data_IF_472447315977
#
_entry.id   IF_472447315977
#
_cell.length_a   1.000
_cell.length_b   1.000
_cell.length_c   1.000
_cell.angle_alpha   90.00
_cell.angle_beta   90.00
_cell.angle_gamma   90.00
#
_symmetry.space_group_name_H-M   'P 1'
#
loop_
_entity.id
_entity.type
_entity.pdbx_description
1 polymer ?
#
# COMPACT_ATOMS: atom_id res chain seq x y z
N UNK A 1 -26.32 -21.85 4.17
CA UNK A 1 -26.55 -20.46 4.30
C UNK A 1 -27.88 -20.81 5.55
N UNK A 2 -28.14 -19.81 6.62
CA UNK A 2 -28.47 -19.13 7.79
C UNK A 2 -29.56 -18.43 7.57
N UNK A 3 -30.79 -19.35 7.92
CA UNK A 3 -32.21 -18.94 7.90
C UNK A 3 -32.48 -18.41 9.26
N UNK A 4 -32.69 -17.07 9.49
CA UNK A 4 -33.01 -16.26 10.61
C UNK A 4 -34.48 -16.23 10.40
N UNK A 5 -35.63 -16.82 12.15
CA UNK A 5 -36.49 -16.74 12.38
C UNK A 5 -37.55 -16.25 13.18
N UNK A 6 -38.10 -15.50 12.92
CA UNK A 6 -39.15 -15.37 14.28
C UNK A 6 -40.27 -14.73 14.11
N UNK A 7 -41.39 -15.07 15.34
CA UNK A 7 -42.84 -14.88 15.31
C UNK A 7 -43.13 -13.25 15.20
N UNK A 8 -43.74 -12.43 14.77
CA UNK A 8 -43.65 -10.88 14.90
C UNK A 8 -44.16 -10.59 16.27
N UNK A 9 -44.69 -11.09 17.35
CA UNK A 9 -44.68 -11.29 18.56
C UNK A 9 -43.77 -11.20 19.48
N UNK A 10 -42.69 -12.27 18.79
CA UNK A 10 -41.60 -13.08 19.72
C UNK A 10 -40.16 -12.16 19.60
N UNK A 11 -39.85 -11.82 20.42
CA UNK A 11 -38.41 -10.93 20.39
C UNK A 11 -37.15 -11.83 20.39
N UNK A 12 -37.66 -13.51 20.70
CA UNK A 12 -36.13 -14.52 20.03
C UNK A 12 -36.40 -14.62 18.71
N UNK A 13 -35.10 -14.81 18.42
CA UNK A 13 -34.89 -15.28 16.73
C UNK A 13 -34.12 -16.56 16.86
N UNK A 14 -34.64 -17.77 15.73
CA UNK A 14 -34.40 -19.17 16.12
C UNK A 14 -33.53 -18.62 14.28
N UNK A 15 -32.23 -19.48 14.22
CA UNK A 15 -31.53 -19.98 13.65
C UNK A 15 -31.56 -21.13 13.06
N UNK A 16 -31.46 -21.49 11.76
CA UNK A 16 -31.93 -22.72 11.10
C UNK A 16 -30.45 -22.76 9.53
N UNK A 17 -29.44 -24.06 10.22
CA UNK A 17 -28.58 -23.74 8.99
C UNK A 17 -28.80 -24.82 8.51
N UNK A 18 -28.69 -24.37 6.96
CA UNK A 18 -29.05 -24.91 5.56
C UNK A 18 -28.03 -25.32 4.88
N UNK A 19 -27.48 -26.48 4.49
CA UNK A 19 -26.64 -27.21 3.13
C UNK A 19 -27.58 -27.14 2.02
N UNK A 20 -26.62 -27.01 0.59
CA UNK A 20 -27.22 -26.95 0.12
C UNK A 20 -27.85 -25.97 -0.98
N UNK A 21 -28.28 -25.81 -2.07
CA UNK A 21 -28.79 -25.17 -3.41
C UNK A 21 -30.23 -24.34 -2.96
N UNK A 22 -30.90 -25.19 -2.62
CA UNK A 22 -32.72 -25.36 -2.39
C UNK A 22 -33.21 -25.73 -0.80
N UNK A 23 -34.02 -24.37 -0.44
CA UNK A 23 -34.00 -24.50 0.88
C UNK A 23 -35.91 -24.62 1.41
N UNK A 24 -36.66 -25.81 1.48
CA UNK A 24 -38.00 -25.55 1.94
C UNK A 24 -38.55 -25.14 2.75
N UNK A 25 -39.13 -24.82 3.13
CA UNK A 25 -39.92 -23.48 3.86
C UNK A 25 -41.38 -24.15 4.06
N UNK A 26 -42.08 -24.38 5.27
CA UNK A 26 -43.50 -24.87 6.01
C UNK A 26 -43.92 -25.52 6.93
N UNK A 27 -44.67 -25.46 7.56
CA UNK A 27 -45.29 -26.14 9.05
C UNK A 27 -44.65 -27.75 8.94
N UNK A 28 -44.88 -28.41 7.98
CA UNK A 28 -44.81 -29.88 8.22
C UNK A 28 -43.00 -30.08 8.48
N UNK A 29 -43.05 -31.35 9.15
CA UNK A 29 -41.60 -31.74 9.82
C UNK A 29 -40.41 -31.66 8.60
N UNK A 30 -41.40 -32.38 7.47
CA UNK A 30 -40.20 -32.45 6.69
C UNK A 30 -39.21 -31.82 5.45
N UNK A 31 -39.89 -30.16 5.97
CA UNK A 31 -39.05 -29.21 5.44
C UNK A 31 -38.01 -28.82 6.06
N UNK A 32 -37.00 -28.15 5.39
CA UNK A 32 -35.67 -27.53 5.96
C UNK A 32 -36.22 -26.71 7.36
N UNK A 33 -36.88 -25.67 6.90
CA UNK A 33 -37.10 -24.40 7.84
C UNK A 33 -38.79 -24.65 8.45
N UNK A 34 -38.88 -25.73 9.64
CA UNK A 34 -40.18 -25.67 10.00
C UNK A 34 -41.49 -24.28 10.83
N UNK A 35 -42.22 -23.60 10.42
CA UNK A 35 -42.58 -22.33 10.80
C UNK A 35 -44.34 -23.34 11.59
N UNK A 36 -44.34 -23.64 12.66
CA UNK A 36 -45.42 -24.45 13.15
C UNK A 36 -46.47 -23.49 13.79
N UNK A 37 -47.01 -23.20 12.19
CA UNK A 37 -48.68 -22.39 12.67
C UNK A 37 -49.82 -22.69 11.86
N UNK A 38 -51.03 -22.79 12.31
CA UNK A 38 -51.80 -23.63 11.13
C UNK A 38 -52.51 -22.32 9.76
N UNK A 39 -51.44 -21.03 10.04
CA UNK A 39 -51.51 -20.04 9.16
C UNK A 39 -50.49 -20.19 7.92
N UNK A 40 -49.54 -21.41 8.12
CA UNK A 40 -48.85 -21.83 7.28
C UNK A 40 -48.75 -23.03 6.55
N UNK A 41 -48.91 -23.27 5.18
CA UNK A 41 -49.19 -24.23 4.20
C UNK A 41 -48.34 -25.03 4.65
N UNK A 42 -48.61 -26.52 4.52
CA UNK A 42 -47.60 -27.87 4.82
C UNK A 42 -46.40 -27.60 4.15
N UNK A 43 -45.99 -27.41 2.73
CA UNK A 43 -44.91 -26.88 2.41
C UNK A 43 -45.42 -25.62 1.63
N UNK A 44 -44.82 -24.31 1.88
CA UNK A 44 -45.14 -22.76 1.99
C UNK A 44 -44.19 -22.48 0.77
N UNK A 45 -43.14 -22.44 1.05
CA UNK A 45 -42.18 -21.93 -0.35
C UNK A 45 -41.00 -22.89 -0.29
N UNK A 46 -40.82 -22.47 -1.46
CA UNK A 46 -39.18 -23.13 -1.86
C UNK A 46 -38.38 -21.64 -2.16
N UNK A 47 -36.57 -21.93 -1.81
CA UNK A 47 -35.85 -21.06 -1.95
C UNK A 47 -34.85 -21.54 -2.67
N UNK A 48 -34.15 -21.03 -3.63
CA UNK A 48 -33.35 -21.48 -4.28
C UNK A 48 -31.85 -20.78 -4.32
N UNK A 49 -30.80 -20.78 -4.75
CA UNK A 49 -29.61 -20.09 -4.77
C UNK A 49 -29.60 -20.43 -6.61
N UNK A 50 -29.22 -19.45 -7.66
CA UNK A 50 -28.94 -19.29 -8.21
C UNK A 50 -28.10 -18.10 -9.22
N UNK A 51 -26.72 -18.36 -9.07
CA UNK A 51 -25.61 -17.21 -9.82
C UNK A 51 -26.07 -16.07 -8.85
N UNK A 52 -25.33 -16.70 -7.24
CA UNK A 52 -25.35 -15.69 -6.14
C UNK A 52 -26.80 -14.81 -5.76
N UNK A 53 -27.92 -14.73 -6.39
CA UNK A 53 -29.13 -14.62 -5.89
C UNK A 53 -30.16 -15.49 -5.39
N UNK A 54 -31.16 -15.35 -4.60
CA UNK A 54 -31.78 -15.81 -3.99
C UNK A 54 -33.55 -15.92 -5.06
N UNK A 55 -34.18 -17.06 -4.80
CA UNK A 55 -35.20 -16.80 -5.67
C UNK A 55 -36.36 -17.66 -4.53
N UNK A 56 -37.06 -17.12 -3.99
CA UNK A 56 -38.61 -17.87 -3.77
C UNK A 56 -39.58 -17.82 -4.48
N UNK A 57 -39.98 -19.29 -4.51
CA UNK A 57 -40.94 -19.30 -5.14
C UNK A 57 -42.23 -20.15 -4.17
N UNK A 58 -43.47 -19.39 -3.96
CA UNK A 58 -44.09 -19.70 -3.46
C UNK A 58 -45.02 -20.95 -3.63
N UNK A 59 -45.49 -22.41 -2.93
CA UNK A 59 -45.44 -23.28 -3.41
C UNK A 59 -46.95 -23.46 -2.76
N UNK A 60 -47.32 -22.66 -1.62
CA UNK A 60 -48.48 -22.48 -0.69
C UNK A 60 -50.13 -21.98 -1.32
N UNK A 61 -51.08 -22.39 -0.96
CA UNK A 61 -51.85 -21.43 -1.22
C UNK A 61 -52.04 -19.72 -0.48
N UNK A 62 -51.63 -19.93 0.48
CA UNK A 62 -51.54 -18.74 1.46
C UNK A 62 -50.53 -17.64 1.13
N UNK A 63 -50.33 -16.57 -0.02
CA UNK A 63 -49.79 -15.42 0.16
C UNK A 63 -48.54 -15.31 1.07
N UNK A 64 -47.11 -14.95 0.19
CA UNK A 64 -46.16 -14.72 1.44
C UNK A 64 -45.62 -13.06 1.04
N UNK A 65 -44.75 -12.10 1.78
CA UNK A 65 -44.37 -11.12 1.21
C UNK A 65 -42.47 -11.13 1.64
N UNK A 66 -42.09 -10.52 -0.03
CA UNK A 66 -41.00 -10.55 0.27
C UNK A 66 -40.24 -8.76 0.06
N UNK A 67 -40.08 -8.46 1.40
CA UNK A 67 -39.21 -7.21 0.83
C UNK A 67 -41.23 -6.16 1.03
N UNK A 68 -41.32 -5.30 0.16
CA UNK A 68 -42.83 -4.87 0.12
C UNK A 68 -43.43 -5.34 -1.34
N UNK A 69 -43.54 -6.61 -1.35
CA UNK A 69 -43.51 -7.77 -2.58
C UNK A 69 -44.61 -8.86 -2.14
N UNK A 70 -46.03 -8.45 -2.56
CA UNK A 70 -46.85 -9.90 -2.51
C UNK A 70 -46.88 -10.84 -3.43
N UNK A 71 -46.33 -12.03 -2.80
CA UNK A 71 -45.94 -13.07 -3.97
C UNK A 71 -47.49 -14.51 -3.51
N UNK A 72 -48.58 -14.53 -4.78
CA UNK A 72 -48.98 -15.47 -4.66
C UNK A 72 -48.93 -16.90 -4.57
N UNK A 73 -49.41 -18.25 -4.65
CA UNK A 73 -49.11 -19.17 -5.13
C UNK A 73 -48.92 -19.46 -6.37
N UNK A 74 -47.90 -20.33 -6.56
CA UNK A 74 -47.14 -20.55 -8.01
C UNK A 74 -46.10 -18.99 -8.50
N UNK A 75 -46.09 -18.32 -7.79
CA UNK A 75 -45.19 -17.12 -8.37
C UNK A 75 -44.11 -17.06 -7.72
N UNK A 76 -42.99 -16.99 -8.63
CA UNK A 76 -41.35 -16.46 -7.81
C UNK A 76 -40.84 -15.27 -8.08
N UNK A 77 -40.01 -14.62 -7.23
CA UNK A 77 -39.35 -13.77 -6.89
C UNK A 77 -37.91 -13.94 -6.52
N UNK A 78 -37.28 -12.88 -6.89
CA UNK A 78 -35.89 -12.75 -6.66
C UNK A 78 -35.29 -11.48 -5.95
N UNK A 79 -34.67 -12.15 -5.04
CA UNK A 79 -34.03 -11.13 -3.97
C UNK A 79 -32.71 -10.82 -3.26
N UNK A 80 -32.55 -9.98 -2.52
CA UNK A 80 -31.04 -9.91 -1.88
C UNK A 80 -30.92 -10.67 -0.39
N UNK A 81 -29.51 -11.37 -0.53
CA UNK A 81 -29.73 -11.72 1.02
C UNK A 81 -29.97 -10.36 2.15
N UNK A 82 -30.72 -10.81 3.55
CA UNK A 82 -30.82 -9.63 4.60
C UNK A 82 -32.34 -8.84 4.03
N UNK A 83 -32.57 -9.35 2.78
CA UNK A 83 -34.51 -8.71 2.59
C UNK A 83 -35.10 -9.55 3.28
N UNK A 84 -36.46 -9.15 4.38
CA UNK A 84 -37.00 -9.51 5.09
C UNK A 84 -38.41 -10.41 4.28
N UNK A 85 -38.37 -11.67 4.49
CA UNK A 85 -39.36 -12.25 3.81
C UNK A 85 -40.81 -12.65 5.00
N UNK A 86 -41.87 -12.39 4.99
CA UNK A 86 -43.00 -12.68 5.35
C UNK A 86 -43.78 -13.76 4.97
N UNK A 87 -44.14 -14.59 6.59
CA UNK A 87 -44.76 -15.77 6.03
C UNK A 87 -45.96 -16.07 7.34
N UNK A 88 -46.81 -14.81 7.27
CA UNK A 88 -47.60 -14.69 8.06
C UNK A 88 -47.81 -16.11 9.20
N UNK A 89 -47.67 -16.07 10.76
CA UNK A 89 -47.09 -14.38 11.27
C UNK A 89 -45.42 -14.93 11.24
N UNK A 90 -44.88 -15.39 11.04
CA UNK A 90 -43.36 -15.34 10.70
C UNK A 90 -42.47 -14.03 9.52
N UNK A 91 -42.02 -14.02 10.68
CA UNK A 91 -40.25 -13.11 9.45
C UNK A 91 -39.30 -13.97 9.53
N UNK A 92 -38.73 -13.80 8.35
CA UNK A 92 -37.47 -14.84 8.29
C UNK A 92 -36.60 -13.47 7.62
N UNK A 93 -35.40 -14.00 7.41
CA UNK A 93 -34.45 -13.14 6.78
C UNK A 93 -33.29 -14.23 6.84
N UNK A 94 -32.36 -14.51 5.59
CA UNK A 94 -31.39 -14.96 4.54
C UNK A 94 -30.28 -14.86 4.87
N UNK A 95 -29.26 -15.16 5.51
CA UNK A 95 -27.66 -15.09 6.04
C UNK A 95 -27.15 -15.59 4.43
N UNK A 96 -26.80 -15.26 3.14
CA UNK A 96 -25.70 -16.40 2.60
C UNK A 96 -24.22 -15.80 3.40
N UNK A 97 -23.79 -16.86 3.36
CA UNK A 97 -22.28 -17.22 4.47
C UNK A 97 -21.66 -16.34 2.53
N UNK A 98 -22.15 -15.23 2.76
CA UNK A 98 -20.40 -14.17 1.71
C UNK A 98 -19.40 -14.97 2.17
N UNK A 99 -18.47 -15.26 2.58
CA UNK A 99 -16.97 -14.92 3.40
C UNK A 99 -16.81 -13.63 3.55
N UNK A 100 -16.32 -12.37 4.15
CA UNK A 100 -15.80 -11.57 4.09
C UNK A 100 -15.06 -11.39 2.85
N UNK A 101 -15.53 -10.35 2.13
CA UNK A 101 -14.70 -10.58 1.16
C UNK A 101 -13.59 -9.30 1.29
N UNK A 102 -12.50 -9.63 1.74
CA UNK A 102 -11.21 -8.88 1.94
C UNK A 102 -11.03 -8.25 0.66
N UNK A 103 -11.33 -7.01 1.17
CA UNK A 103 -11.23 -6.19 0.55
C UNK A 103 -9.32 -5.93 -0.39
N UNK A 104 -9.16 -5.54 -1.32
CA UNK A 104 -8.00 -5.87 -1.91
C UNK A 104 -6.82 -4.86 -0.94
N UNK A 105 -7.85 -3.72 -0.65
CA UNK A 105 -6.81 -3.10 0.35
C UNK A 105 -6.46 -4.14 1.81
N UNK A 106 -7.40 -4.83 2.44
CA UNK A 106 -6.88 -5.59 3.37
C UNK A 106 -5.95 -6.72 2.79
N UNK A 107 -6.19 -6.94 1.48
CA UNK A 107 -5.01 -7.95 1.33
C UNK A 107 -4.07 -7.32 1.59
N UNK A 108 -3.54 -6.45 0.92
CA UNK A 108 -2.66 -5.45 0.63
C UNK A 108 -1.68 -5.44 2.00
N UNK A 109 -2.59 -4.74 3.02
CA UNK A 109 -2.13 -4.32 4.14
C UNK A 109 -1.50 -5.79 5.19
N UNK A 110 -2.26 -6.94 5.02
CA UNK A 110 -1.91 -8.16 5.22
C UNK A 110 -0.44 -8.54 4.10
N UNK A 111 -0.41 -8.43 3.27
CA UNK A 111 0.76 -9.10 2.47
C UNK A 111 1.78 -8.43 3.15
N UNK A 112 1.93 -6.58 2.93
CA UNK A 112 3.10 -5.55 3.80
C UNK A 112 3.28 -6.37 5.05
N UNK A 113 2.46 -6.76 5.63
CA UNK A 113 2.69 -7.20 7.22
C UNK A 113 3.31 -8.49 7.01
N UNK A 114 3.04 -9.14 6.41
CA UNK A 114 3.92 -10.75 6.33
C UNK A 114 5.78 -9.90 5.72
N UNK A 115 5.65 -9.09 4.69
CA UNK A 115 6.53 -8.62 4.03
C UNK A 115 7.75 -8.01 5.29
N UNK A 116 6.98 -7.08 5.75
CA UNK A 116 7.93 -6.43 7.07
C UNK A 116 7.94 -7.40 8.16
N UNK A 117 7.03 -8.75 8.59
CA UNK A 117 7.75 -9.27 9.40
C UNK A 117 8.28 -9.99 9.15
N UNK A 118 8.50 -10.45 8.14
CA UNK A 118 9.59 -10.90 7.43
C UNK A 118 11.26 -10.60 7.26
N UNK A 119 11.33 -9.20 7.10
CA UNK A 119 12.41 -8.42 7.28
C UNK A 119 12.75 -8.57 8.99
N UNK A 120 11.66 -8.28 9.26
CA UNK A 120 11.99 -8.16 11.32
C UNK A 120 12.83 -9.40 11.28
N UNK A 121 12.16 -10.74 11.08
CA UNK A 121 12.58 -11.96 11.36
C UNK A 121 14.50 -11.61 10.98
N UNK A 122 14.51 -11.64 9.41
CA UNK A 122 15.98 -11.69 8.75
C UNK A 122 17.17 -10.79 9.67
N UNK A 123 16.30 -9.26 10.02
CA UNK A 123 17.11 -8.88 10.65
C UNK A 123 17.92 -9.14 12.07
N UNK A 124 16.68 -9.78 12.87
CA UNK A 124 16.62 -10.31 13.76
C UNK A 124 17.65 -11.45 14.14
N UNK A 125 17.75 -12.07 12.59
CA UNK A 125 18.63 -13.37 12.48
C UNK A 125 19.84 -12.74 12.28
N UNK A 126 20.21 -11.82 11.53
CA UNK A 126 21.32 -10.67 10.87
C UNK A 126 22.38 -10.39 12.45
N UNK A 127 21.86 -10.07 12.98
CA UNK A 127 22.36 -9.54 14.56
C UNK A 127 22.79 -10.62 15.34
N UNK A 128 22.59 -11.67 15.14
CA UNK A 128 22.68 -13.33 15.60
C UNK A 128 24.14 -13.81 14.98
N UNK A 129 24.54 -13.54 14.05
CA UNK A 129 25.53 -13.79 12.98
C UNK A 129 26.66 -12.50 12.70
N UNK A 130 26.02 -11.31 12.61
CA UNK A 130 26.89 -10.34 12.29
C UNK A 130 27.34 -9.28 13.57
N UNK A 131 28.28 -8.74 13.91
CA UNK A 131 28.31 -7.63 14.30
C UNK A 131 27.78 -6.45 13.45
N UNK A 132 26.38 -6.08 13.08
CA UNK A 132 25.97 -4.69 12.78
C UNK A 132 26.62 -3.57 13.10
N UNK A 133 27.26 -3.60 14.22
CA UNK A 133 27.95 -2.42 14.66
C UNK A 133 29.45 -1.84 14.06
N UNK A 134 30.02 -3.08 13.66
CA UNK A 134 31.26 -3.30 13.17
C UNK A 134 30.97 -2.74 11.43
N UNK A 135 29.66 -3.29 11.17
CA UNK A 135 29.21 -2.46 9.42
C UNK A 135 29.01 -1.25 9.83
N UNK A 136 28.10 -0.87 10.93
CA UNK A 136 28.07 0.68 10.57
C UNK A 136 29.02 1.71 10.84
N UNK A 137 30.20 1.46 11.39
CA UNK A 137 31.08 1.90 11.95
C UNK A 137 32.41 2.12 10.73
N UNK A 138 32.26 0.87 9.84
CA UNK A 138 32.99 0.84 8.54
C UNK A 138 32.26 1.57 7.55
N UNK A 139 31.12 1.92 7.32
CA UNK A 139 30.29 2.33 6.44
C UNK A 139 30.47 3.82 6.75
N UNK A 140 31.44 4.32 7.25
CA UNK A 140 31.29 6.41 7.38
C UNK A 140 31.98 6.53 6.32
N UNK A 141 31.64 5.84 5.10
CA UNK A 141 31.78 6.26 3.61
C UNK A 141 31.50 4.96 3.04
N UNK A 142 31.73 5.20 1.63
CA UNK A 142 31.11 4.57 0.88
C UNK A 142 31.00 2.86 1.24
N UNK A 143 29.76 2.18 1.46
CA UNK A 143 29.79 0.73 1.89
C UNK A 143 30.87 -0.09 1.24
N UNK A 144 31.35 -0.99 1.41
CA UNK A 144 32.46 -2.39 1.41
C UNK A 144 32.05 -2.81 0.19
N UNK A 145 32.33 -3.33 -0.43
CA UNK A 145 31.63 -3.89 -1.71
C UNK A 145 31.65 -5.59 -0.93
N UNK A 146 32.96 -5.76 -0.18
CA UNK A 146 32.88 -7.01 0.13
C UNK A 146 31.97 -7.18 1.48
N UNK A 147 31.83 -6.14 2.80
CA UNK A 147 30.79 -6.01 3.89
C UNK A 147 29.54 -6.49 2.62
N UNK A 148 28.81 -5.99 2.06
CA UNK A 148 27.43 -5.77 1.38
C UNK A 148 27.00 -7.31 0.63
N UNK A 149 28.39 -7.74 -0.07
CA UNK A 149 28.32 -9.10 -0.50
C UNK A 149 27.58 -10.27 0.73
N UNK A 150 29.25 -9.98 1.75
CA UNK A 150 28.50 -10.74 2.82
C UNK A 150 27.26 -10.69 3.55
N UNK A 151 27.16 -9.84 3.74
CA UNK A 151 25.21 -9.40 3.99
C UNK A 151 24.21 -9.95 3.11
N UNK A 152 24.48 -9.94 1.76
CA UNK A 152 23.73 -10.45 0.57
C UNK A 152 23.11 -11.97 1.07
N UNK A 153 24.54 -12.32 1.04
CA UNK A 153 24.55 -13.69 1.11
C UNK A 153 24.23 -14.46 2.36
N UNK A 154 24.27 -13.43 3.22
CA UNK A 154 23.83 -14.16 4.55
C UNK A 154 22.20 -14.29 4.99
N UNK A 155 21.42 -12.87 4.00
CA UNK A 155 20.18 -12.68 3.82
C UNK A 155 19.97 -14.27 2.95
N UNK A 156 20.46 -14.60 2.17
CA UNK A 156 20.19 -15.83 1.08
C UNK A 156 19.70 -16.75 1.82
N UNK A 157 20.75 -17.22 2.75
CA UNK A 157 21.01 -18.19 4.36
C UNK A 157 20.17 -18.30 4.96
N UNK A 158 19.51 -17.36 5.65
CA UNK A 158 18.61 -16.77 6.24
C UNK A 158 16.96 -17.47 5.57
N UNK A 159 17.10 -16.95 4.79
CA UNK A 159 15.69 -17.32 3.80
C UNK A 159 15.65 -18.65 3.59
N UNK A 160 16.99 -19.05 3.47
CA UNK A 160 16.60 -20.50 3.44
C UNK A 160 16.14 -21.35 4.63
N UNK A 161 17.24 -20.67 6.09
CA UNK A 161 16.72 -21.61 7.27
C UNK A 161 15.18 -21.60 7.52
N UNK A 162 14.95 -20.33 7.13
CA UNK A 162 13.53 -19.63 7.81
C UNK A 162 12.42 -20.51 6.47
N UNK A 163 12.81 -20.80 5.59
CA UNK A 163 11.58 -21.94 4.79
C UNK A 163 11.06 -21.03 4.02
N UNK A 164 11.41 -20.07 3.66
CA UNK A 164 10.38 -18.73 2.72
C UNK A 164 9.68 -19.42 1.71
N UNK A 165 10.72 -19.98 0.58
CA UNK A 165 10.33 -20.46 0.01
C UNK A 165 10.22 -21.55 -0.74
N UNK A 166 9.35 -21.99 0.69
CA UNK A 166 8.75 -23.67 0.23
C UNK A 166 7.36 -23.72 -0.38
N UNK A 167 7.20 -24.38 -0.77
CA UNK A 167 6.26 -25.00 -1.74
C UNK A 167 4.47 -24.41 -0.95
N UNK A 168 5.05 -25.00 0.40
CA UNK A 168 3.24 -24.37 1.02
C UNK A 168 3.33 -22.95 0.96
N UNK A 169 4.47 -21.89 0.57
CA UNK A 169 4.26 -20.44 0.22
C UNK A 169 4.02 -20.14 -1.04
N UNK A 170 3.98 -20.68 -1.91
CA UNK A 170 3.78 -20.61 -3.13
C UNK A 170 3.26 -19.31 -3.68
N UNK A 171 1.63 -19.81 -3.17
CA UNK A 171 0.97 -18.88 -3.18
C UNK A 171 0.69 -17.37 -2.78
N UNK A 172 1.16 -17.62 -1.63
CA UNK A 172 1.46 -15.95 -0.92
C UNK A 172 2.60 -15.17 -1.25
N UNK A 173 3.70 -16.37 -2.12
CA UNK A 173 5.01 -15.16 -2.36
C UNK A 173 4.49 -15.19 -4.11
N UNK A 174 3.15 -15.62 -4.80
CA UNK A 174 2.82 -15.16 -5.71
C UNK A 174 1.84 -13.59 -5.49
N UNK A 175 1.17 -13.64 -4.63
CA UNK A 175 0.62 -12.44 -4.23
C UNK A 175 1.76 -11.22 -3.60
N UNK A 176 2.44 -11.56 -3.13
CA UNK A 176 3.64 -11.00 -2.55
C UNK A 176 4.72 -10.45 -3.75
N UNK A 177 4.92 -11.07 -4.78
CA UNK A 177 5.34 -10.46 -5.69
C UNK A 177 4.70 -9.29 -6.37
N UNK A 178 3.45 -10.21 -7.21
CA UNK A 178 2.59 -9.01 -7.64
C UNK A 178 2.10 -7.54 -6.64
N UNK A 179 2.09 -7.87 -5.54
CA UNK A 179 2.46 -6.45 -4.57
C UNK A 179 4.04 -5.67 -4.53
N UNK A 180 4.94 -6.53 -4.98
CA UNK A 180 5.91 -5.65 -4.70
C UNK A 180 6.38 -5.25 -6.25
N UNK A 181 5.93 -6.38 -7.53
CA UNK A 181 5.94 -5.50 -8.68
C UNK A 181 5.00 -4.02 -8.95
N UNK A 182 3.50 -3.96 -8.27
CA UNK A 182 2.95 -2.81 -8.18
C UNK A 182 4.02 -1.66 -7.53
N UNK A 183 4.61 -1.88 -6.51
CA UNK A 183 5.10 -0.66 -5.79
C UNK A 183 6.71 -0.65 -6.65
N UNK A 184 7.18 -1.54 -7.31
CA UNK A 184 7.83 -1.33 -8.06
C UNK A 184 7.72 -0.11 -9.50
N UNK A 185 6.41 -0.42 -9.63
CA UNK A 185 5.52 0.94 -11.12
C UNK A 185 5.82 1.61 -10.50
N UNK A 186 4.90 1.41 -9.04
CA UNK A 186 4.27 3.40 -8.68
C UNK A 186 5.77 3.85 -8.77
N UNK A 187 7.16 3.36 -7.79
CA UNK A 187 8.62 4.22 -7.58
C UNK A 187 8.88 4.49 -8.53
N UNK A 188 9.27 3.72 -9.87
CA UNK A 188 9.52 3.91 -11.01
C UNK A 188 8.89 5.44 -11.72
N UNK A 189 7.33 5.32 -12.09
CA UNK A 189 6.78 6.21 -11.97
C UNK A 189 7.26 7.56 -11.35
N UNK A 190 7.45 7.47 -10.27
CA UNK A 190 8.08 8.82 -9.12
C UNK A 190 8.80 8.89 -9.64
N UNK A 191 10.05 8.16 -10.21
CA UNK A 191 11.34 8.93 -10.25
C UNK A 191 11.35 9.71 -11.88
N UNK A 192 10.19 9.23 -12.87
CA UNK A 192 10.28 9.71 -14.07
C UNK A 192 9.51 10.68 -14.25
N UNK A 193 8.43 11.43 -13.27
CA UNK A 193 8.48 12.46 -13.43
C UNK A 193 8.83 13.79 -13.12
N UNK A 194 10.19 13.21 -13.55
CA UNK A 194 10.67 14.69 -13.06
C UNK A 194 12.13 14.85 -14.02
N UNK A 195 12.42 14.10 -15.52
CA UNK A 195 13.38 14.59 -16.55
C UNK A 195 13.07 13.69 -17.87
N UNK A 196 12.98 14.51 -19.10
CA UNK A 196 13.36 13.71 -20.05
C UNK A 196 14.76 13.04 -20.65
N UNK A 197 14.94 13.45 -19.60
CA UNK A 197 16.43 12.55 -19.96
C UNK A 197 16.79 11.33 -19.68
N UNK A 198 17.02 10.72 -20.68
CA UNK A 198 17.49 9.19 -20.70
C UNK A 198 18.17 8.72 -19.65
N UNK A 199 17.46 8.43 -18.70
CA UNK A 199 18.29 7.73 -16.92
C UNK A 199 17.96 6.16 -17.55
N UNK A 200 19.57 5.34 -17.71
CA UNK A 200 19.51 3.66 -17.97
C UNK A 200 18.53 3.23 -16.01
N UNK A 201 17.68 2.39 -16.50
CA UNK A 201 16.41 1.68 -16.14
C UNK A 201 17.56 0.90 -15.20
N UNK A 202 18.70 1.02 -15.00
CA UNK A 202 19.67 0.45 -14.01
C UNK A 202 19.85 1.12 -12.70
N UNK A 203 19.50 2.84 -13.06
CA UNK A 203 19.86 3.59 -12.13
C UNK A 203 18.64 3.75 -10.93
N UNK A 204 17.18 3.39 -11.79
CA UNK A 204 16.06 3.16 -10.58
C UNK A 204 16.07 1.81 -9.65
N UNK A 205 16.80 0.84 -10.33
CA UNK A 205 16.84 -0.39 -9.21
C UNK A 205 18.17 -0.29 -8.52
N UNK A 206 19.02 0.06 -8.78
CA UNK A 206 20.20 0.16 -8.43
C UNK A 206 20.67 1.11 -7.00
N UNK A 207 20.23 0.82 -5.76
CA UNK A 207 21.12 1.74 -4.98
C UNK A 207 22.67 1.98 -4.91
N UNK A 208 22.87 2.93 -4.48
CA UNK A 208 23.95 2.91 -4.17
C UNK A 208 24.87 1.60 -3.72
N UNK A 209 24.36 1.14 -3.10
CA UNK A 209 24.57 -0.09 -2.35
C UNK A 209 24.35 -1.89 -3.27
N UNK A 210 23.98 -1.31 -4.50
CA UNK A 210 23.82 -2.76 -5.11
C UNK A 210 24.80 -2.71 -6.07
N UNK A 211 25.86 -4.25 -5.48
CA UNK A 211 26.63 -5.31 -6.29
C UNK A 211 26.21 -5.41 -7.45
N UNK A 212 26.85 -5.28 -8.61
CA UNK A 212 26.45 -5.37 -9.90
C UNK A 212 26.46 -7.05 -10.36
N UNK A 213 27.39 -8.07 -9.24
CA UNK A 213 28.35 -8.84 -9.57
C UNK A 213 26.79 -10.20 -8.71
N UNK A 214 25.60 -9.35 -8.28
CA UNK A 214 24.63 -10.17 -7.36
C UNK A 214 23.20 -10.09 -8.37
N UNK A 215 23.40 -9.28 -9.28
CA UNK A 215 22.15 -9.39 -10.12
C UNK A 215 22.25 -10.48 -11.21
N UNK A 216 21.09 -11.27 -11.33
CA UNK A 216 20.95 -12.23 -12.42
C UNK A 216 20.45 -11.44 -13.74
N UNK A 217 21.12 -11.46 -14.75
CA UNK A 217 20.68 -10.15 -15.79
C UNK A 217 19.63 -10.77 -16.64
N UNK A 218 19.30 -12.26 -16.66
CA UNK A 218 18.03 -12.94 -16.90
C UNK A 218 17.13 -12.74 -16.55
N UNK A 219 17.08 -12.80 -14.88
CA UNK A 219 15.66 -12.22 -14.35
C UNK A 219 15.80 -10.62 -14.09
N UNK A 220 16.38 -10.05 -14.79
CA UNK A 220 16.22 -8.32 -14.83
C UNK A 220 15.60 -8.05 -15.75
N UNK A 221 15.59 -8.64 -17.06
CA UNK A 221 15.30 -8.69 -18.07
C UNK A 221 14.14 -9.52 -18.20
N UNK A 222 13.65 -10.15 -17.24
CA UNK A 222 12.31 -10.49 -17.29
C UNK A 222 11.44 -9.80 -16.19
N UNK A 223 12.36 -9.02 -15.42
CA UNK A 223 11.31 -8.32 -14.23
C UNK A 223 11.07 -6.97 -15.20
N UNK A 224 12.09 -6.35 -15.96
CA UNK A 224 12.02 -5.69 -16.92
C UNK A 224 11.16 -5.54 -17.74
N UNK A 225 10.73 -6.87 -18.61
CA UNK A 225 9.17 -6.91 -19.38
C UNK A 225 8.31 -6.97 -18.97
N UNK A 226 8.09 -7.96 -17.52
CA UNK A 226 6.80 -7.75 -17.01
C UNK A 226 6.47 -5.83 -17.04
N UNK A 227 7.64 -5.12 -16.21
CA UNK A 227 6.95 -4.10 -15.84
C UNK A 227 6.71 -2.97 -17.12
N UNK A 228 7.20 -3.31 -18.50
CA UNK A 228 6.91 -2.78 -19.80
C UNK A 228 5.39 -2.99 -19.61
N UNK A 229 5.46 -4.70 -20.20
CA UNK A 229 4.00 -4.68 -20.46
C UNK A 229 2.77 -4.22 -19.01
N UNK A 230 3.22 -4.08 -17.75
CA UNK A 230 1.87 -3.70 -17.16
C UNK A 230 2.03 -2.07 -17.53
N UNK A 231 2.78 -1.29 -17.85
CA UNK A 231 2.48 -0.19 -18.60
C UNK A 231 2.14 0.07 -19.47
N UNK A 232 2.20 -0.41 -21.08
CA UNK A 232 1.35 -0.72 -21.85
C UNK A 232 -0.23 -0.92 -21.58
N UNK A 233 -0.12 -2.22 -21.23
CA UNK A 233 -1.65 -2.54 -20.59
C UNK A 233 -2.47 -1.63 -19.43
N UNK A 234 -1.88 -0.88 -18.84
CA UNK A 234 -2.46 0.41 -18.22
C UNK A 234 -2.58 1.65 -19.35
N UNK A 235 -2.39 1.84 -19.76
CA UNK A 235 -2.30 3.07 -21.31
C UNK A 235 -1.43 4.01 -20.44
N UNK A 236 -0.13 4.11 -19.06
CA UNK A 236 0.13 5.21 -18.65
C UNK A 236 0.63 6.10 -19.88
N UNK A 237 0.79 6.25 -20.79
CA UNK A 237 1.31 7.08 -21.88
C UNK A 237 0.23 7.90 -21.90
N UNK A 238 -1.40 7.94 -21.86
CA UNK A 238 -2.36 8.60 -21.99
C UNK A 238 -2.67 9.15 -20.90
N UNK A 239 -1.62 9.09 -19.32
CA UNK A 239 -2.19 10.09 -18.66
C UNK A 239 -1.59 11.14 -18.79
N UNK A 240 -1.96 12.60 -18.12
CA UNK A 240 -1.63 14.05 -18.08
C UNK A 240 -0.12 13.95 -17.09
N UNK A 241 0.05 13.48 -15.88
CA UNK A 241 0.88 13.34 -15.31
C UNK A 241 1.07 12.34 -14.16
N UNK A 242 2.35 12.56 -13.54
CA UNK A 242 2.81 10.78 -12.84
C UNK A 242 2.06 10.91 -11.75
N UNK A 243 0.84 11.59 -11.56
CA UNK A 243 -0.03 11.59 -10.50
C UNK A 243 -0.98 10.87 -10.60
N UNK A 244 -1.66 11.16 -11.80
CA UNK A 244 -2.24 10.61 -12.60
C UNK A 244 -2.02 8.52 -12.61
N UNK A 245 -0.80 8.66 -13.38
CA UNK A 245 -0.34 7.24 -13.88
C UNK A 245 -0.32 6.51 -12.37
N UNK A 246 0.02 7.41 -10.82
CA UNK A 246 0.18 6.05 -9.87
C UNK A 246 -1.14 5.73 -9.56
N UNK A 247 -1.81 6.94 -9.18
CA UNK A 247 -3.20 6.68 -9.23
C UNK A 247 -3.83 5.75 -10.01
N UNK A 248 -3.60 5.88 -11.62
CA UNK A 248 -4.05 4.53 -12.34
C UNK A 248 -3.77 3.16 -11.84
N UNK A 249 -2.42 2.95 -11.76
CA UNK A 249 -1.64 2.02 -10.97
C UNK A 249 -2.37 1.55 -10.24
N UNK A 250 -2.21 1.78 -9.08
CA UNK A 250 -2.90 1.46 -7.46
C UNK A 250 -4.55 1.26 -7.85
N UNK A 251 -5.49 1.68 -8.68
CA UNK A 251 -6.67 1.75 -9.21
C UNK A 251 -6.65 0.26 -10.04
N UNK A 252 -5.76 0.29 -10.90
CA UNK A 252 -6.15 -0.86 -12.22
C UNK A 252 -4.83 -1.87 -12.18
N UNK A 253 -3.99 -2.21 -11.31
CA UNK A 253 -2.91 -3.06 -11.33
C UNK A 253 -3.71 -4.42 -11.03
N UNK A 254 -4.92 -4.86 -10.18
CA UNK A 254 -4.97 -6.72 -10.16
C UNK A 254 -5.93 -7.01 -11.21
N UNK A 255 -6.35 -5.51 -12.10
CA UNK A 255 -7.50 -6.25 -13.50
C UNK A 255 -6.24 -7.01 -14.41
N UNK A 256 -5.14 -6.27 -14.42
CA UNK A 256 -4.04 -6.66 -15.45
C UNK A 256 -2.80 -7.83 -14.77
N UNK A 257 -3.06 -7.92 -13.66
CA UNK A 257 -2.34 -8.73 -13.00
C UNK A 257 -2.23 -10.18 -13.47
N UNK A 258 -3.71 -10.98 -13.28
CA UNK A 258 -3.77 -12.17 -13.78
C UNK A 258 -3.43 -12.67 -15.29
N UNK A 259 -2.83 -11.44 -16.27
CA UNK A 259 -1.97 -11.48 -17.38
C UNK A 259 -0.53 -11.83 -16.78
N UNK A 260 -0.01 -11.23 -16.00
CA UNK A 260 1.35 -11.26 -15.11
C UNK A 260 1.47 -12.90 -14.54
N UNK A 261 0.62 -13.29 -14.12
CA UNK A 261 0.67 -14.49 -13.52
C UNK A 261 1.61 -15.86 -13.84
N UNK A 262 1.08 -16.03 -15.14
CA UNK A 262 1.55 -17.04 -15.89
C UNK A 262 3.36 -16.90 -16.27
N UNK A 263 3.41 -15.32 -15.87
CA UNK A 263 4.92 -15.19 -16.54
C UNK A 263 5.71 -14.92 -15.03
N UNK A 264 5.32 -15.32 -13.75
CA UNK A 264 5.86 -15.54 -12.39
C UNK A 264 6.36 -16.76 -11.90
N UNK A 265 7.38 -17.15 -12.51
CA UNK A 265 7.13 -18.59 -12.57
C UNK A 265 8.48 -18.52 -11.19
N UNK A 266 8.62 -19.82 -10.43
CA UNK A 266 8.62 -19.81 -8.77
C UNK A 266 10.27 -19.12 -8.70
N UNK A 267 11.04 -19.23 -10.07
CA UNK A 267 12.46 -18.66 -9.62
C UNK A 267 13.00 -17.04 -9.58
N UNK A 268 11.73 -16.49 -10.59
CA UNK A 268 11.15 -15.00 -10.71
C UNK A 268 10.77 -14.56 -9.47
N UNK A 269 9.79 -15.06 -9.03
CA UNK A 269 8.98 -14.76 -7.60
C UNK A 269 9.65 -14.97 -6.69
N UNK A 270 11.15 -15.99 -6.44
CA UNK A 270 11.73 -15.69 -5.55
C UNK A 270 12.77 -14.80 -5.55
N UNK A 271 13.64 -14.62 -7.04
CA UNK A 271 14.16 -13.31 -7.50
C UNK A 271 13.46 -11.95 -6.97
N UNK A 272 12.56 -11.42 -7.26
CA UNK A 272 11.54 -10.51 -6.77
C UNK A 272 11.35 -10.01 -5.50
N UNK A 273 11.53 -11.21 -4.25
CA UNK A 273 10.99 -11.01 -3.56
C UNK A 273 12.31 -10.95 -2.41
N UNK A 274 13.79 -11.73 -3.35
CA UNK A 274 14.93 -11.59 -2.50
C UNK A 274 14.99 -10.03 -2.97
N UNK A 275 15.37 -9.58 -4.40
CA UNK A 275 15.64 -8.29 -4.46
C UNK A 275 15.17 -7.05 -3.78
N UNK A 276 14.02 -7.29 -3.65
CA UNK A 276 13.37 -6.17 -2.47
C UNK A 276 13.91 -6.15 -0.62
N UNK A 277 13.80 -7.72 -0.63
CA UNK A 277 14.30 -7.73 1.18
C UNK A 277 15.90 -7.50 1.17
N UNK A 278 16.90 -7.73 0.32
CA UNK A 278 18.06 -7.49 0.21
C UNK A 278 18.51 -5.90 0.04
N UNK A 279 17.34 -5.20 -1.02
CA UNK A 279 17.36 -3.72 -0.78
C UNK A 279 17.03 -2.61 0.46
N UNK A 280 15.74 -3.73 0.54
CA UNK A 280 15.42 -2.94 2.28
C UNK A 280 16.04 -3.04 3.46
N UNK A 281 17.01 -4.14 3.20
CA UNK A 281 18.12 -4.44 4.38
C UNK A 281 19.26 -3.64 4.24
N UNK A 282 19.36 -3.53 3.00
CA UNK A 282 20.74 -2.92 2.97
C UNK A 282 21.04 -0.96 3.33
N UNK A 283 19.28 -0.54 2.62
CA UNK A 283 19.26 0.76 3.02
C UNK A 283 19.00 0.69 4.75
N UNK A 284 18.45 -0.69 5.22
CA UNK A 284 18.29 -0.06 6.82
C UNK A 284 19.88 0.04 7.59
N UNK A 285 20.86 -0.49 6.72
CA UNK A 285 22.06 -1.12 7.44
C UNK A 285 22.84 -0.24 7.26
N UNK A 286 22.95 0.00 5.52
CA UNK A 286 23.78 1.35 5.34
C UNK A 286 23.45 2.99 4.74
N UNK A 287 22.28 2.77 4.67
CA UNK A 287 21.12 4.14 4.13
C UNK A 287 20.07 4.83 4.98
N UNK A 288 19.17 5.30 4.67
CA UNK A 288 18.10 5.56 6.00
C UNK A 288 16.62 4.57 5.69
N UNK A 289 17.08 3.51 5.94
CA UNK A 289 16.23 2.37 5.85
C UNK A 289 14.90 2.87 4.99
N UNK A 290 14.05 2.77 5.47
CA UNK A 290 12.55 2.58 4.84
C UNK A 290 12.19 5.03 4.42
N UNK A 291 13.04 5.39 4.73
CA UNK A 291 13.06 6.97 4.19
C UNK A 291 13.98 7.29 2.73
N UNK A 292 14.70 6.07 2.17
CA UNK A 292 15.91 5.76 1.18
C UNK A 292 15.10 6.83 0.11
N UNK A 293 13.86 5.68 -0.21
CA UNK A 293 13.34 5.89 -1.82
C UNK A 293 12.27 7.29 -1.48
N UNK A 294 11.85 7.81 -0.35
CA UNK A 294 11.14 8.73 -0.24
C UNK A 294 12.13 10.18 -0.07
N UNK A 295 13.33 9.78 -0.09
CA UNK A 295 14.25 11.39 0.12
C UNK A 295 14.37 11.23 -1.43
N UNK A 296 14.58 10.25 -2.24
CA UNK A 296 14.86 10.57 -3.54
C UNK A 296 13.65 10.71 -4.60
N UNK A 297 12.44 10.82 -3.98
CA UNK A 297 11.16 10.98 -4.31
C UNK A 297 10.90 12.43 -5.15
N UNK A 298 11.16 12.87 -6.10
CA UNK A 298 11.04 14.46 -5.99
C UNK A 298 9.47 15.31 -5.45
N UNK A 299 8.55 14.47 -5.96
CA UNK A 299 7.44 14.77 -5.69
C UNK A 299 6.82 14.51 -4.04
N UNK A 300 8.00 14.05 -2.92
CA UNK A 300 7.79 14.32 -1.81
C UNK A 300 8.28 15.75 -1.56
N UNK A 301 7.57 16.46 -0.60
CA UNK A 301 8.34 17.68 -0.89
C UNK A 301 7.98 17.90 1.60
N UNK A 302 7.38 17.13 2.01
CA UNK A 302 7.99 16.92 3.45
C UNK A 302 7.65 14.74 3.94
N UNK A 303 8.57 14.75 4.52
CA UNK A 303 8.38 12.99 4.92
C UNK A 303 8.28 13.28 6.71
N UNK A 304 7.25 13.08 7.14
CA UNK A 304 7.11 12.85 8.71
C UNK A 304 6.80 11.23 9.35
N UNK A 305 7.71 11.06 10.20
CA UNK A 305 7.43 10.14 10.87
C UNK A 305 6.76 10.40 12.23
N UNK A 306 5.96 9.81 12.66
CA UNK A 306 5.44 9.57 13.82
C UNK A 306 5.45 9.09 14.88
N UNK A 307 5.76 7.82 14.63
CA UNK A 307 6.25 6.64 14.85
C UNK A 307 6.90 5.38 13.91
N UNK A 308 8.01 4.58 14.32
CA UNK A 308 7.98 3.16 13.35
C UNK A 308 7.73 2.69 12.57
N UNK A 309 6.13 2.38 13.20
CA UNK A 309 5.05 2.19 11.82
C UNK A 309 3.91 3.29 11.18
N UNK A 310 4.28 4.51 11.35
CA UNK A 310 3.54 5.45 10.93
C UNK A 310 4.35 6.82 10.37
N UNK A 311 4.80 6.06 9.09
CA UNK A 311 5.62 7.21 8.09
C UNK A 311 4.73 7.92 7.08
N UNK A 312 4.31 9.60 7.31
CA UNK A 312 3.63 9.76 6.43
C UNK A 312 4.54 10.39 5.38
N UNK A 313 4.25 11.34 4.05
CA UNK A 313 4.34 12.18 3.15
C UNK A 313 3.78 13.82 2.52
N UNK A 314 4.03 14.26 2.45
CA UNK A 314 3.24 15.35 1.79
C UNK A 314 3.74 15.37 0.11
N UNK A 315 2.84 15.58 -0.70
CA UNK A 315 2.82 15.26 -2.14
C UNK A 315 1.98 16.17 -2.73
N UNK A 316 2.55 17.60 -3.45
CA UNK A 316 1.68 18.05 -4.04
C UNK A 316 0.09 19.06 -3.27
N UNK A 317 0.79 19.25 -1.77
CA UNK A 317 0.19 20.24 -0.71
C UNK A 317 -0.76 18.71 -0.04
N UNK A 318 -1.00 17.90 -0.60
CA UNK A 318 -1.62 16.74 0.19
C UNK A 318 -0.86 15.48 1.64
N UNK A 319 -1.26 15.61 2.36
CA UNK A 319 -0.56 14.44 3.55
C UNK A 319 -1.08 13.42 3.46
N UNK A 320 -0.38 12.60 2.90
CA UNK A 320 -0.54 11.04 2.66
C UNK A 320 -0.19 9.65 3.41
N UNK A 321 -0.75 8.22 3.37
CA UNK A 321 0.65 7.40 4.17
C UNK A 321 1.49 6.81 3.39
N UNK A 322 2.60 6.60 3.44
CA UNK A 322 3.64 6.01 2.64
C UNK A 322 3.48 4.91 2.29
N UNK A 323 2.87 3.79 3.42
CA UNK A 323 3.16 2.45 3.65
C UNK A 323 3.62 1.76 4.18
N UNK A 324 5.27 2.87 3.76
CA UNK A 324 6.45 2.06 4.60
C UNK A 324 6.75 2.32 5.95
N UNK A 325 7.29 1.31 6.61
CA UNK A 325 7.92 0.91 8.55
C UNK A 325 9.14 1.06 8.63
N UNK A 326 9.63 1.40 9.55
CA UNK A 326 10.69 1.06 10.11
C UNK A 326 10.33 -0.16 11.05
N UNK A 327 11.83 -1.13 10.79
CA UNK A 327 11.33 -2.49 11.82
C UNK A 327 11.57 -2.21 13.26
N UNK A 328 12.44 -1.32 13.63
CA UNK A 328 12.06 -0.97 14.79
C UNK A 328 12.58 0.68 15.58
N UNK A 329 12.14 0.62 16.74
CA UNK A 329 12.43 2.05 17.14
C UNK A 329 14.00 2.34 17.31
N UNK A 330 14.66 0.97 17.95
CA UNK A 330 15.75 1.18 17.87
C UNK A 330 16.68 1.61 16.72
N UNK A 331 16.24 1.22 15.36
CA UNK A 331 16.53 1.34 13.90
C UNK A 331 16.12 2.55 13.77
N UNK A 332 14.93 2.77 14.34
CA UNK A 332 14.69 4.30 13.80
C UNK A 332 15.94 5.40 14.39
N UNK A 333 15.79 5.31 16.02
CA UNK A 333 16.88 6.07 16.43
C UNK A 333 17.93 6.02 15.70
N UNK A 334 18.66 4.50 15.25
CA UNK A 334 20.16 4.60 14.40
C UNK A 334 20.04 5.43 13.18
N UNK A 335 19.31 5.43 12.31
CA UNK A 335 19.08 6.22 11.20
C UNK A 335 18.70 7.41 11.86
N UNK A 336 18.05 7.88 12.78
CA UNK A 336 17.82 9.41 12.62
C UNK A 336 19.13 9.75 13.29
N UNK A 337 19.85 9.21 14.32
CA UNK A 337 21.79 9.58 14.37
C UNK A 337 22.47 9.75 13.27
N UNK A 338 22.16 8.98 12.32
CA UNK A 338 23.15 8.45 11.15
C UNK A 338 23.01 9.71 10.60
N UNK A 339 21.35 10.29 9.89
CA UNK A 339 20.92 11.59 9.58
C UNK A 339 21.60 12.67 9.70
N UNK A 340 21.35 12.43 11.05
CA UNK A 340 22.15 14.20 12.21
C UNK A 340 23.51 14.30 12.10
N UNK A 341 24.49 13.13 12.07
CA UNK A 341 25.77 12.92 12.59
C UNK A 341 26.40 13.62 10.68
N UNK A 342 25.89 13.14 9.62
CA UNK A 342 26.02 13.74 8.29
C UNK A 342 26.40 15.05 8.58
N UNK A 343 25.94 15.57 9.18
CA UNK A 343 26.17 17.38 9.31
C UNK A 343 26.90 17.80 10.81
N UNK A 344 26.93 17.17 10.96
CA UNK A 344 28.29 17.66 11.89
C UNK A 344 27.66 18.05 13.39
N UNK A 345 25.91 17.22 13.66
CA UNK A 345 25.23 17.08 14.66
C UNK A 345 25.20 15.91 15.71
N UNK A 346 24.98 16.19 16.53
CA UNK A 346 24.58 15.20 17.71
C UNK A 346 23.19 14.72 17.98
N UNK A 347 22.43 13.93 18.22
CA UNK A 347 21.48 13.48 19.19
C UNK A 347 21.56 12.20 19.83
N UNK A 348 21.21 12.19 21.30
CA UNK A 348 21.24 11.29 21.95
C UNK A 348 20.32 11.25 23.46
N UNK A 349 20.49 10.33 24.25
CA UNK A 349 19.79 10.93 25.45
C UNK A 349 19.58 11.47 26.03
N UNK A 350 20.89 12.42 26.25
CA UNK A 350 21.05 13.66 26.55
C UNK A 350 20.74 14.89 26.01
N UNK A 351 20.90 14.75 24.92
CA UNK A 351 20.15 15.63 23.89
C UNK A 351 19.29 15.19 23.05
N UNK A 352 18.63 14.97 23.41
CA UNK A 352 17.12 14.05 22.36
C UNK A 352 15.98 14.52 21.59
N UNK A 353 16.87 15.79 20.90
CA UNK A 353 16.12 17.07 20.26
C UNK A 353 17.27 17.32 19.73
N UNK A 354 16.82 17.71 17.94
CA UNK A 354 17.79 18.10 16.99
C UNK A 354 17.28 18.65 16.04
N UNK A 355 17.66 20.19 15.82
CA UNK A 355 16.98 20.71 14.31
C UNK A 355 18.20 21.07 13.55
N UNK A 356 18.21 20.68 12.39
CA UNK A 356 19.50 20.44 11.68
C UNK A 356 19.08 20.86 10.06
N UNK A 357 20.21 20.89 9.01
CA UNK A 357 20.35 21.17 7.93
C UNK A 357 21.00 20.45 6.74
N UNK A 358 19.94 19.89 6.36
CA UNK A 358 21.49 18.58 5.39
C UNK A 358 21.63 19.25 4.37
N UNK A 359 22.93 17.92 3.25
CA UNK A 359 23.74 19.01 2.38
C UNK A 359 23.02 19.50 1.33
N UNK A 360 22.09 18.63 1.21
CA UNK A 360 21.02 19.22 -0.09
C UNK A 360 19.95 20.42 -0.05
N UNK A 361 20.35 20.57 1.15
CA UNK A 361 19.26 22.15 1.53
C UNK A 361 18.10 21.78 2.58
N UNK A 362 17.72 21.01 2.82
CA UNK A 362 16.43 20.14 3.33
C UNK A 362 16.83 20.38 4.70
N UNK A 363 15.42 20.27 5.52
CA UNK A 363 15.53 20.36 7.06
C UNK A 363 15.03 19.53 7.27
N UNK A 364 15.72 19.27 8.74
CA UNK A 364 15.10 18.09 9.58
C UNK A 364 15.28 18.39 10.88
N UNK A 365 14.09 17.86 11.60
CA UNK A 365 13.80 17.92 13.07
C UNK A 365 13.28 16.55 13.90
N UNK A 366 14.11 15.99 14.67
CA UNK A 366 14.03 14.79 15.07
C UNK A 366 14.16 14.83 16.44
N UNK A 367 12.91 14.14 16.85
CA UNK A 367 13.23 14.06 18.53
C UNK A 367 13.13 12.56 19.19
N UNK A 368 14.14 11.96 20.21
CA UNK A 368 13.85 10.54 20.18
C UNK A 368 13.53 10.43 21.92
N UNK A 369 13.70 9.19 22.27
CA UNK A 369 13.11 9.20 23.56
C UNK A 369 14.69 9.63 24.76
N UNK A 370 13.69 10.38 25.62
CA UNK A 370 12.58 10.39 26.63
C UNK A 370 11.86 10.79 26.06
N UNK A 371 12.18 12.31 25.80
CA UNK A 371 11.14 12.94 24.57
C UNK A 371 9.84 12.57 24.04
N UNK A 372 10.63 11.84 23.35
CA UNK A 372 9.31 11.16 22.18
C UNK A 372 8.64 10.06 22.94
N UNK A 373 7.99 10.24 23.89
CA UNK A 373 7.18 9.59 24.49
C UNK A 373 5.98 7.94 23.81
N UNK A 374 5.69 8.13 22.55
CA UNK A 374 5.86 6.78 21.71
C UNK A 374 6.44 6.38 20.78
N UNK A 375 7.59 6.68 21.32
CA UNK A 375 8.85 6.25 19.98
C UNK A 375 9.41 7.48 19.27
N UNK A 376 10.58 7.12 18.32
CA UNK A 376 11.16 8.06 17.59
C UNK A 376 10.45 8.84 16.70
N UNK A 377 10.64 10.25 16.86
CA UNK A 377 9.76 10.90 15.32
C UNK A 377 10.79 11.91 15.13
N UNK A 378 10.61 12.15 13.62
CA UNK A 378 11.34 12.77 12.36
C UNK A 378 10.36 13.77 11.16
N UNK A 379 10.94 14.64 11.37
CA UNK A 379 10.26 15.32 10.09
C UNK A 379 11.20 16.20 9.42
N UNK A 380 11.20 15.61 7.55
CA UNK A 380 12.13 15.96 6.98
C UNK A 380 11.37 17.04 5.74
N UNK A 381 11.73 18.48 5.71
CA UNK A 381 11.09 19.33 4.59
C UNK A 381 12.48 19.80 3.68
N UNK A 382 11.91 18.82 2.57
CA UNK A 382 12.73 18.84 1.44
C UNK A 382 13.17 19.85 1.12
N UNK A 383 14.03 20.75 0.60
CA UNK A 383 14.46 21.50 -0.32
C UNK A 383 13.95 21.04 -1.73
N UNK A 384 12.80 21.96 -2.14
CA UNK A 384 12.63 21.68 -3.62
C UNK A 384 14.20 21.67 -4.78
N UNK A 385 14.09 20.16 -5.30
CA UNK A 385 14.70 19.86 -6.61
C UNK A 385 14.69 21.04 -7.72
N UNK A 386 13.56 20.88 -8.08
CA UNK A 386 12.62 21.67 -9.46
C UNK A 386 12.88 23.22 -9.04
N UNK A 387 13.71 23.82 -9.62
CA UNK A 387 13.80 25.15 -9.58
C UNK A 387 12.93 25.79 -11.01
N UNK A 388 11.59 26.23 -10.54
CA UNK A 388 11.16 26.97 -11.66
C UNK A 388 11.52 28.38 -12.58
N UNK A 389 11.49 28.18 -13.31
CA UNK A 389 11.38 29.00 -14.43
C UNK A 389 10.98 30.21 -14.54
N UNK A 390 11.29 31.23 -14.72
CA UNK A 390 10.07 32.78 -15.18
C UNK A 390 8.94 31.91 -15.91
N UNK A 391 9.24 31.43 -17.25
CA UNK A 391 8.78 30.81 -18.18
C UNK A 391 7.58 29.69 -18.02
N UNK A 392 8.06 29.14 -16.56
CA UNK A 392 7.67 28.00 -16.08
C UNK A 392 5.94 28.57 -15.56
N UNK A 393 6.60 29.54 -14.47
CA UNK A 393 5.54 29.90 -13.87
C UNK A 393 4.73 31.07 -14.50
N UNK A 394 4.75 31.67 -16.15
CA UNK A 394 4.07 32.21 -16.84
C UNK A 394 2.90 30.88 -17.54
N UNK A 395 3.77 29.59 -17.43
CA UNK A 395 3.15 28.91 -18.14
C UNK A 395 1.93 28.26 -17.19
N UNK A 396 1.94 28.10 -15.98
CA UNK A 396 1.38 28.16 -15.39
C UNK A 396 0.12 28.84 -14.38
N UNK A 397 0.18 29.95 -15.22
CA UNK A 397 -0.09 31.36 -14.59
C UNK A 397 -0.07 31.82 -13.50
N UNK A 398 1.07 31.62 -13.08
CA UNK A 398 0.94 32.11 -11.51
C UNK A 398 1.79 34.04 -11.89
N UNK A 399 2.06 33.85 -12.60
CA UNK A 399 2.46 35.43 -13.06
C UNK A 399 1.88 35.95 -14.79
N UNK A 400 1.70 37.15 -15.15
CA UNK A 400 1.90 37.19 -16.48
C UNK A 400 3.14 37.64 -17.32
N UNK A 401 2.66 37.50 -18.37
CA UNK A 401 4.36 37.47 -19.30
C UNK A 401 4.67 39.24 -18.98
N UNK A 402 3.18 40.32 -18.88
CA UNK A 402 3.83 41.58 -18.76
C UNK A 402 4.44 41.54 -17.18
N UNK A 403 4.46 41.02 -16.17
CA UNK A 403 4.84 41.33 -14.78
C UNK A 403 5.93 40.96 -14.83
N UNK A 404 6.20 39.40 -15.77
CA UNK A 404 7.72 38.62 -15.54
C UNK A 404 8.31 39.57 -15.99
N UNK A 405 8.46 40.17 -17.48
CA UNK A 405 9.30 41.40 -18.14
C UNK A 405 9.75 42.51 -16.82
N UNK A 406 8.43 43.02 -16.33
CA UNK A 406 8.63 44.41 -15.50
C UNK A 406 9.84 43.83 -14.10
N UNK A 407 9.29 42.43 -13.71
CA UNK A 407 10.18 42.27 -12.17
C UNK A 407 12.14 41.99 -13.31
N UNK A 408 11.74 41.57 -14.23
CA UNK A 408 13.03 41.01 -15.00
C UNK A 408 14.02 42.50 -15.20
N UNK A 409 13.04 43.72 -15.66
CA UNK A 409 13.63 45.19 -15.87
C UNK A 409 14.45 45.17 -14.42
N UNK A 410 13.60 45.01 -13.00
CA UNK A 410 13.69 45.22 -12.20
C UNK A 410 14.88 45.04 -11.59
N UNK A 411 15.36 43.36 -11.68
CA UNK A 411 16.50 42.84 -11.03
C UNK A 411 17.22 43.26 -12.14
N UNK A 412 17.59 43.85 -13.55
CA UNK A 412 18.40 43.90 -14.22
C UNK A 412 19.42 45.66 -13.85
N UNK A 413 18.03 46.45 -13.19
CA UNK A 413 18.00 47.62 -13.23
C UNK A 413 18.83 48.01 -11.83
N UNK A 414 18.94 46.46 -10.74
CA UNK A 414 19.02 45.96 -9.21
C UNK A 414 18.25 46.85 -8.26
N UNK A 415 16.79 47.45 -8.73
CA UNK A 415 16.08 46.91 -7.27
C UNK A 415 15.94 46.54 -6.15
N UNK A 416 15.44 47.34 -5.12
CA UNK A 416 15.09 46.48 -4.08
C UNK A 416 14.19 45.38 -3.97
N UNK A 417 13.27 44.39 -4.23
CA UNK A 417 12.04 43.97 -4.71
C UNK A 417 11.75 42.73 -3.04
N UNK A 418 10.98 42.98 -2.38
CA UNK A 418 10.49 42.08 -1.51
C UNK A 418 9.26 41.26 -2.16
N UNK A 419 9.42 39.78 -1.72
CA UNK A 419 8.55 39.05 -2.52
C UNK A 419 7.52 38.58 -0.84
N UNK A 420 6.28 38.99 -0.79
CA UNK A 420 5.68 38.52 0.96
C UNK A 420 4.26 37.82 0.25
N UNK A 421 3.77 37.04 1.21
CA UNK A 421 2.67 36.32 1.24
C UNK A 421 2.46 35.31 2.66
N UNK A 422 1.35 34.58 2.28
CA UNK A 422 1.24 33.36 3.38
C UNK A 422 1.94 32.23 3.17
N UNK A 423 2.18 31.44 4.37
CA UNK A 423 2.94 30.25 4.42
C UNK A 423 2.53 29.22 2.85
N UNK A 424 3.53 28.84 2.53
CA UNK A 424 2.82 28.08 1.41
C UNK A 424 2.60 28.37 -0.12
N UNK A 425 2.76 30.44 -0.16
CA UNK A 425 2.42 30.66 -1.47
C UNK A 425 3.46 30.78 -2.44
N UNK A 426 3.81 29.41 -2.76
CA UNK A 426 5.53 30.01 -3.45
C UNK A 426 6.38 30.98 -3.31
N UNK A 427 6.39 31.98 -2.20
CA UNK A 427 7.02 33.19 -2.05
C UNK A 427 8.55 32.50 -2.67
N UNK A 428 9.06 31.34 -1.67
CA UNK A 428 10.54 31.18 -2.03
C UNK A 428 10.67 30.58 -3.49
N UNK A 429 9.91 30.29 -4.29
CA UNK A 429 9.43 30.06 -5.55
C UNK A 429 10.14 30.96 -6.65
N UNK A 430 9.15 32.10 -6.47
CA UNK A 430 9.40 33.35 -7.38
C UNK A 430 10.72 34.41 -6.76
N UNK A 431 11.37 33.87 -5.59
CA UNK A 431 12.22 34.74 -5.24
C UNK A 431 13.64 33.98 -6.42
N UNK A 432 13.59 32.86 -6.35
CA UNK A 432 14.95 31.89 -6.82
C UNK A 432 14.18 31.77 -8.22
#
# INVERSE_FOLDING_TARGET
MKVWFNKINESRRSVVEVQGNEITIGRDPTNHVVLPSPLVSRRHAVVRVHDGRLYLENVGLNSCVVGDEEILGGQTVAFDPGVKVRIWPYTLTFEAEKPPSVTRAELEAHLRGLLADLEMRIHKKLLERLDLMEFEKKAGGAADPEAILLLEHNIEDICRELDVFNKANAQILEEMAGLVLRDLLINQLIMEGDREQFFDLAALATNEFDVPAMLVPEREAELHGLLRFLRERLALHECRDSTEQVQRVEERFYEFFPLVRPHLHEELRKYIILRILKKDLKDTIFGFGPLQDLLRAPTVTEIMVVKSDQIYVERNGVIEKSGRRFISDKVTEAIIERIVAQVGRRIDKSQPLVDARLPDGSRVNAIIPPLAVRGPCLTIRKFPIQRWTMDDLIEMGSITEAAAQFLRACVIDRKNILVSGGTGTGKTTMLN
#
